data_IF_110434334800
#
_entry.id   IF_110434334800
#
_cell.length_a   1.000
_cell.length_b   1.000
_cell.length_c   1.000
_cell.angle_alpha   90.00
_cell.angle_beta   90.00
_cell.angle_gamma   90.00
#
_symmetry.space_group_name_H-M   'P 1'
#
loop_
_entity.id
_entity.type
_entity.pdbx_description
1 polymer ?
#
# COMPACT_ATOMS: atom_id res chain seq x y z
N UNK A 1 25.22 -3.80 17.67
CA UNK A 1 23.40 -3.67 17.27
C UNK A 1 23.10 -3.90 15.88
N UNK A 2 23.64 -2.65 15.39
CA UNK A 2 23.24 -3.13 13.75
C UNK A 2 23.62 -4.08 12.90
N UNK A 3 24.32 -5.02 13.30
CA UNK A 3 24.57 -6.68 12.55
C UNK A 3 23.45 -7.70 12.83
N UNK A 4 23.00 -7.07 14.14
CA UNK A 4 21.71 -8.31 14.75
C UNK A 4 20.24 -7.68 13.87
N UNK A 5 20.32 -6.14 13.84
CA UNK A 5 19.09 -5.52 13.17
C UNK A 5 19.39 -6.17 11.65
N UNK A 6 20.11 -6.19 11.10
CA UNK A 6 20.72 -6.56 9.49
C UNK A 6 20.20 -7.63 9.15
N UNK A 7 20.29 -8.58 10.23
CA UNK A 7 19.76 -10.08 9.89
C UNK A 7 18.49 -10.41 10.47
N UNK A 8 17.85 -10.06 11.40
CA UNK A 8 16.61 -10.28 11.37
C UNK A 8 15.62 -9.69 10.25
N UNK A 9 16.34 -8.63 9.79
CA UNK A 9 16.11 -8.11 8.90
C UNK A 9 15.93 -8.81 7.45
N UNK A 10 16.81 -9.29 6.94
CA UNK A 10 17.35 -10.59 6.22
C UNK A 10 16.34 -11.29 6.09
N UNK A 11 16.46 -12.24 7.66
CA UNK A 11 15.29 -13.57 7.31
C UNK A 11 13.93 -13.16 7.61
N UNK A 12 13.62 -11.98 7.96
CA UNK A 12 11.86 -11.53 7.67
C UNK A 12 12.01 -11.46 6.41
N UNK A 13 12.73 -10.89 5.62
CA UNK A 13 12.41 -10.37 3.97
C UNK A 13 12.61 -11.99 3.02
N UNK A 14 13.46 -12.88 3.56
CA UNK A 14 13.54 -14.65 2.91
C UNK A 14 12.39 -15.48 3.46
N UNK A 15 11.47 -14.82 4.94
CA UNK A 15 10.89 -16.01 5.06
C UNK A 15 9.63 -16.00 4.36
N UNK A 16 9.02 -17.32 3.96
CA UNK A 16 8.08 -18.05 3.06
C UNK A 16 6.26 -17.21 4.04
N UNK A 17 5.66 -16.80 2.94
CA UNK A 17 4.51 -16.12 2.75
C UNK A 17 3.21 -17.47 2.59
N UNK A 18 3.52 -18.14 2.33
CA UNK A 18 2.78 -19.54 2.45
C UNK A 18 1.49 -19.32 3.68
N UNK A 19 0.45 -19.30 3.30
CA UNK A 19 -0.49 -19.87 4.46
C UNK A 19 -1.45 -18.31 4.48
N UNK A 20 -0.76 -17.41 4.76
CA UNK A 20 -1.38 -15.94 4.36
C UNK A 20 -2.79 -15.81 3.75
N UNK A 21 -3.89 -15.41 4.90
CA UNK A 21 -5.18 -15.36 4.79
C UNK A 21 -5.08 -13.91 4.23
N UNK A 22 -4.94 -13.14 2.98
CA UNK A 22 -4.55 -11.80 2.69
C UNK A 22 -6.12 -11.43 2.36
N UNK A 23 -7.10 -10.45 2.88
CA UNK A 23 -7.96 -9.63 2.59
C UNK A 23 -7.41 -8.32 2.13
N UNK A 24 -6.46 -7.66 2.54
CA UNK A 24 -6.30 -6.17 2.10
C UNK A 24 -4.89 -6.47 1.95
N UNK A 25 -4.24 -5.35 1.39
CA UNK A 25 -2.83 -5.16 0.79
C UNK A 25 -2.35 -3.83 1.03
N UNK A 26 -1.39 -3.24 1.30
CA UNK A 26 -1.02 -1.53 1.54
C UNK A 26 0.36 -1.82 0.50
N UNK A 27 0.73 -0.86 -0.25
CA UNK A 27 2.00 -0.57 -1.09
C UNK A 27 1.88 0.79 -0.88
N UNK A 28 3.14 1.22 -0.54
CA UNK A 28 3.60 2.44 -0.03
C UNK A 28 4.85 2.83 0.13
N UNK A 29 5.52 4.49 -0.52
CA UNK A 29 6.66 4.92 -0.89
C UNK A 29 7.23 5.51 0.82
N UNK A 30 7.99 5.16 1.51
CA UNK A 30 8.28 5.51 2.63
C UNK A 30 9.76 6.68 2.11
N UNK A 31 9.81 7.49 3.32
CA UNK A 31 11.24 7.83 3.04
C UNK A 31 12.01 7.56 4.17
N UNK A 32 13.04 7.28 3.95
CA UNK A 32 13.65 6.66 5.72
C UNK A 32 15.67 7.31 5.33
N UNK A 33 15.79 8.05 5.65
CA UNK A 33 17.36 8.63 5.31
C UNK A 33 17.54 9.04 4.26
N UNK A 34 16.51 9.82 3.55
CA UNK A 34 16.92 10.45 2.29
C UNK A 34 16.92 9.94 1.29
N UNK A 35 16.04 8.12 1.64
CA UNK A 35 16.01 7.17 0.28
C UNK A 35 14.68 6.95 0.55
N UNK A 36 14.30 6.50 -0.64
CA UNK A 36 12.59 6.13 -0.82
C UNK A 36 12.64 4.69 -1.04
N UNK A 37 11.85 3.86 0.24
CA UNK A 37 12.10 2.63 0.22
C UNK A 37 10.25 2.48 0.22
N UNK A 38 10.42 1.75 -0.52
CA UNK A 38 8.43 1.41 -1.15
C UNK A 38 8.40 -0.35 -0.15
N UNK A 39 7.16 0.15 0.47
CA UNK A 39 6.90 -1.34 1.63
C UNK A 39 5.68 -1.70 0.95
N UNK A 40 5.28 -2.91 1.61
CA UNK A 40 4.01 -4.04 1.12
C UNK A 40 3.69 -4.48 2.55
N UNK A 41 2.58 -4.10 2.95
CA UNK A 41 1.93 -4.49 4.36
C UNK A 41 0.59 -5.46 3.89
N UNK A 42 0.81 -6.68 4.35
CA UNK A 42 -0.86 -7.28 4.49
C UNK A 42 -1.80 -7.28 5.66
N UNK A 43 -2.85 -7.26 4.90
CA UNK A 43 -4.02 -7.20 6.38
C UNK A 43 -4.82 -8.71 6.47
N UNK A 44 -4.34 -9.68 7.33
CA UNK A 44 -4.94 -10.99 7.19
C UNK A 44 -6.38 -10.86 7.53
N UNK A 45 -7.12 -11.92 7.20
CA UNK A 45 -8.61 -12.45 7.98
C UNK A 45 -9.10 -11.53 9.21
N UNK A 46 -8.16 -12.24 9.96
CA UNK A 46 -7.60 -12.29 11.75
C UNK A 46 -8.13 -10.20 12.00
N UNK A 47 -7.32 -9.60 10.76
CA UNK A 47 -7.30 -8.74 11.23
C UNK A 47 -5.68 -7.91 11.39
N UNK A 48 -4.96 -9.07 11.19
CA UNK A 48 -3.27 -9.11 11.54
C UNK A 48 -2.56 -8.21 10.68
N UNK A 49 -1.98 -7.19 10.93
CA UNK A 49 -1.01 -6.66 9.96
C UNK A 49 0.55 -6.87 9.83
N UNK A 50 0.89 -7.71 8.82
CA UNK A 50 2.06 -8.30 8.43
C UNK A 50 2.77 -7.57 7.38
N UNK A 51 3.79 -7.12 8.19
CA UNK A 51 4.93 -6.43 7.04
C UNK A 51 5.35 -7.65 6.06
N UNK A 52 5.53 -7.59 4.74
CA UNK A 52 5.56 -8.75 3.53
C UNK A 52 6.84 -8.26 3.10
N UNK A 53 7.25 -7.41 2.64
CA UNK A 53 8.65 -7.15 1.66
C UNK A 53 8.72 -5.22 1.96
N UNK A 54 9.91 -5.47 1.44
CA UNK A 54 10.42 -3.80 1.18
C UNK A 54 11.51 -3.95 0.16
N UNK A 55 11.60 -2.75 -0.83
CA UNK A 55 12.37 -2.44 -1.76
C UNK A 55 12.81 -0.97 -1.64
N UNK A 56 14.40 -0.74 -1.85
CA UNK A 56 14.87 0.42 -2.15
C UNK A 56 14.00 1.32 -3.25
N UNK A 57 14.14 2.07 -3.66
CA UNK A 57 13.44 2.71 -5.08
C UNK A 57 11.98 3.52 -4.44
N UNK A 58 11.53 4.08 -6.15
CA UNK A 58 10.05 4.84 -6.14
C UNK A 58 8.94 4.30 -6.87
N UNK A 59 7.57 4.85 -5.98
CA UNK A 59 6.79 4.49 -6.00
C UNK A 59 6.48 4.83 -7.67
N UNK A 60 6.77 5.90 -8.32
CA UNK A 60 7.01 5.71 -10.08
C UNK A 60 7.40 5.10 -10.49
N UNK A 61 8.71 3.73 -10.39
CA UNK A 61 9.25 3.03 -10.71
C UNK A 61 8.94 1.65 -10.86
N UNK A 62 8.27 1.39 -12.30
CA UNK A 62 7.48 0.12 -12.41
C UNK A 62 8.33 -1.36 -12.26
N UNK A 63 9.34 -1.31 -13.32
CA UNK A 63 10.13 -2.05 -12.97
C UNK A 63 10.60 -2.88 -11.25
N UNK A 64 11.28 -1.65 -10.44
CA UNK A 64 11.42 -1.94 -9.10
C UNK A 64 10.11 -2.21 -8.22
N UNK A 65 8.70 -1.80 -8.55
CA UNK A 65 7.56 -2.63 -7.71
C UNK A 65 7.13 -3.98 -8.38
N UNK A 66 7.15 -4.20 -9.85
CA UNK A 66 7.35 -5.65 -10.40
C UNK A 66 7.98 -6.62 -9.78
N UNK A 67 9.69 -6.17 -9.47
CA UNK A 67 10.21 -7.34 -8.39
C UNK A 67 9.99 -7.56 -7.56
N UNK A 68 9.41 -6.41 -6.40
CA UNK A 68 9.31 -6.46 -5.38
C UNK A 68 7.95 -7.57 -5.36
N UNK A 69 6.83 -7.51 -6.33
CA UNK A 69 5.56 -8.35 -6.08
C UNK A 69 6.12 -9.31 -6.63
N UNK A 70 6.99 -9.63 -7.64
CA UNK A 70 7.46 -10.89 -8.19
C UNK A 70 7.97 -11.78 -6.95
N UNK A 71 8.73 -11.50 -6.00
CA UNK A 71 9.57 -11.86 -4.77
C UNK A 71 8.61 -11.97 -4.24
N UNK A 72 7.49 -11.32 -3.99
CA UNK A 72 6.15 -12.16 -2.75
C UNK A 72 5.65 -12.88 -3.48
N UNK A 73 5.26 -13.55 -4.63
CA UNK A 73 5.14 -14.48 -5.26
C UNK A 73 6.15 -15.47 -5.18
N UNK A 74 7.25 -14.99 -5.15
CA UNK A 74 8.37 -16.19 -5.12
C UNK A 74 8.28 -16.96 -4.02
N UNK A 75 7.69 -15.91 -2.67
CA UNK A 75 7.90 -16.46 -1.38
C UNK A 75 6.86 -17.34 -0.96
N UNK A 76 5.92 -17.25 -1.93
CA UNK A 76 4.46 -18.38 -1.50
C UNK A 76 3.61 -17.42 -1.38
N UNK A 77 3.89 -16.02 -1.64
CA UNK A 77 2.46 -15.82 -1.54
C UNK A 77 1.13 -15.78 -2.53
N UNK A 78 -0.03 -15.99 -2.06
CA UNK A 78 -0.88 -16.65 -2.52
C UNK A 78 -2.43 -15.97 -2.51
N UNK A 79 -2.68 -15.30 -3.61
CA UNK A 79 -4.21 -14.52 -3.50
C UNK A 79 -5.03 -14.78 -4.19
N UNK A 80 -6.03 -14.85 -3.10
CA UNK A 80 -7.72 -15.97 -3.63
C UNK A 80 -8.78 -14.73 -4.38
N UNK A 81 -8.89 -14.35 -5.54
CA UNK A 81 -9.83 -14.01 -6.13
C UNK A 81 -9.42 -12.45 -6.44
N UNK A 82 -10.45 -11.84 -6.18
CA UNK A 82 -10.16 -10.10 -6.08
C UNK A 82 -9.47 -9.28 -4.84
N UNK A 83 -8.47 -9.14 -4.70
CA UNK A 83 -7.52 -8.52 -3.61
C UNK A 83 -7.92 -7.17 -3.43
N UNK A 84 -7.83 -5.92 -2.73
CA UNK A 84 -7.66 -4.47 -2.75
C UNK A 84 -7.16 -4.51 -2.55
N UNK A 85 -6.04 -3.94 -3.11
CA UNK A 85 -5.07 -2.58 -2.81
C UNK A 85 -4.77 -1.07 -2.58
N UNK A 86 -4.14 -0.70 -1.65
CA UNK A 86 -4.41 0.54 -1.18
C UNK A 86 -2.95 0.81 -1.55
N UNK A 87 -2.76 2.06 -2.54
CA UNK A 87 -1.72 2.55 -2.88
C UNK A 87 -1.30 4.19 -2.84
N UNK A 88 -0.38 4.42 -2.50
CA UNK A 88 -0.56 6.41 -2.94
C UNK A 88 -0.70 7.04 -4.00
N UNK A 89 -0.92 6.18 -5.31
CA UNK A 89 -1.59 6.41 -6.70
C UNK A 89 -0.04 6.95 -7.24
N UNK A 90 1.29 6.25 -6.83
CA UNK A 90 2.26 6.51 -8.18
C UNK A 90 1.69 5.46 -9.49
N UNK A 91 2.51 6.22 -10.23
CA UNK A 91 1.90 5.15 -12.07
C UNK A 91 2.67 4.19 -11.90
N UNK A 92 4.16 4.03 -11.81
CA UNK A 92 4.76 2.73 -11.83
C UNK A 92 3.98 1.84 -10.94
N UNK A 93 3.75 1.53 -9.87
CA UNK A 93 3.03 1.06 -8.48
C UNK A 93 2.17 0.40 -9.18
N UNK A 94 0.87 1.54 -9.84
CA UNK A 94 -0.35 1.03 -10.47
C UNK A 94 0.39 0.18 -11.98
N UNK A 95 0.69 0.63 -12.54
CA UNK A 95 1.46 -0.41 -13.58
C UNK A 95 1.69 -1.45 -13.15
N UNK A 96 2.46 -1.84 -12.19
CA UNK A 96 2.76 -3.09 -11.92
C UNK A 96 2.12 -4.38 -10.97
N UNK A 97 1.13 -3.54 -10.75
CA UNK A 97 -0.04 -4.37 -9.96
C UNK A 97 -1.13 -4.61 -11.36
N UNK A 98 -1.20 -3.78 -12.28
CA UNK A 98 -1.64 -4.29 -13.63
C UNK A 98 -1.10 -5.75 -14.06
N UNK A 99 0.23 -5.19 -14.19
CA UNK A 99 1.35 -5.67 -14.88
C UNK A 99 1.23 -7.11 -14.50
N UNK A 100 1.35 -7.69 -13.37
CA UNK A 100 1.45 -8.46 -12.55
C UNK A 100 0.19 -9.36 -11.79
N UNK A 101 -0.75 -8.60 -11.73
CA UNK A 101 -2.36 -8.93 -10.88
C UNK A 101 -3.62 -8.83 -12.21
N UNK A 102 -3.23 -7.87 -12.86
CA UNK A 102 -4.13 -7.38 -14.19
C UNK A 102 -5.99 -7.58 -13.30
N UNK A 103 -7.29 -8.23 -13.85
CA UNK A 103 -8.51 -7.44 -13.10
C UNK A 103 -8.61 -8.57 -11.62
N UNK A 104 -7.62 -8.92 -11.03
CA UNK A 104 -7.46 -9.45 -9.82
C UNK A 104 -7.19 -8.45 -8.36
N UNK A 105 -6.79 -7.34 -9.65
CA UNK A 105 -5.61 -6.43 -8.22
C UNK A 105 -7.04 -5.25 -8.44
N UNK A 106 -7.66 -5.06 -7.45
CA UNK A 106 -8.95 -3.89 -6.98
C UNK A 106 -8.20 -2.76 -6.31
N UNK A 107 -7.57 -1.75 -6.94
CA UNK A 107 -6.68 -0.78 -6.71
C UNK A 107 -7.67 0.27 -6.42
N UNK A 108 -7.20 0.61 -4.88
CA UNK A 108 -8.15 2.03 -4.43
C UNK A 108 -6.90 3.08 -3.95
N UNK A 109 -6.74 4.15 -4.03
CA UNK A 109 -5.89 5.22 -3.68
C UNK A 109 -6.22 5.70 -1.99
N UNK A 110 -5.08 5.41 -1.96
CA UNK A 110 -4.85 5.93 -0.52
C UNK A 110 -5.47 7.53 -0.01
N UNK A 111 -6.29 7.32 0.85
CA UNK A 111 -7.17 8.78 1.29
C UNK A 111 -6.65 9.47 1.72
N UNK A 112 -5.42 9.32 2.91
CA UNK A 112 -4.40 10.06 3.50
C UNK A 112 -3.57 10.77 2.55
N UNK A 113 -3.12 10.27 1.24
CA UNK A 113 -2.55 10.57 0.53
C UNK A 113 -3.10 11.53 -0.47
N UNK A 114 -3.84 11.12 -0.88
CA UNK A 114 -5.05 12.14 -0.83
C UNK A 114 -5.03 13.60 -0.96
N UNK A 115 -5.68 12.99 0.59
CA UNK A 115 -5.74 14.54 1.21
C UNK A 115 -4.95 15.20 1.70
N UNK A 116 -3.11 15.01 2.44
CA UNK A 116 -1.69 15.21 2.29
C UNK A 116 -1.89 16.35 0.89
N UNK A 117 -2.12 15.67 -0.45
CA UNK A 117 -1.88 16.30 -1.61
C UNK A 117 -2.86 17.00 -1.66
N UNK A 118 -3.47 17.36 -1.63
CA UNK A 118 -4.77 17.94 -2.18
C UNK A 118 -4.70 19.43 -0.30
N UNK A 119 -3.87 19.29 0.45
CA UNK A 119 -3.14 20.31 1.29
C UNK A 119 -2.17 21.03 0.97
N UNK A 120 -1.36 20.27 -0.04
CA UNK A 120 -0.58 20.92 0.00
C UNK A 120 -0.38 22.07 -1.35
N UNK A 121 -1.54 21.66 -2.17
CA UNK A 121 -2.11 22.74 -3.08
C UNK A 121 -2.70 24.20 -2.47
N UNK A 122 -3.26 24.65 -1.51
CA UNK A 122 -3.34 25.67 -0.45
C UNK A 122 -2.96 25.82 0.27
N UNK A 123 -2.61 27.38 0.51
CA UNK A 123 -1.25 28.47 1.12
C UNK A 123 -1.65 27.69 2.82
N UNK A 124 -0.63 27.54 3.68
CA UNK A 124 -0.22 26.64 4.60
C UNK A 124 -1.39 27.12 5.58
N UNK A 125 -2.02 28.09 5.98
CA UNK A 125 -2.98 28.74 6.92
C UNK A 125 -4.21 27.90 6.52
N UNK A 126 -4.65 27.62 5.56
CA UNK A 126 -5.93 26.46 5.04
C UNK A 126 -5.21 24.74 5.40
N UNK A 127 -4.27 24.84 4.85
CA UNK A 127 -4.04 23.04 4.94
C UNK A 127 -4.86 22.74 5.91
N UNK A 128 -4.85 22.84 7.50
CA UNK A 128 -5.47 22.36 8.29
C UNK A 128 -6.99 21.57 8.37
N UNK A 129 -7.23 23.16 7.50
CA UNK A 129 -8.90 22.98 7.48
C UNK A 129 -9.37 21.81 6.29
N UNK A 130 -8.51 21.64 5.22
CA UNK A 130 -8.42 21.25 4.41
C UNK A 130 -8.44 19.53 4.98
N UNK A 131 -7.31 18.88 5.78
CA UNK A 131 -6.58 17.85 6.32
C UNK A 131 -8.03 17.52 6.77
N UNK A 132 -9.00 18.63 7.75
CA UNK A 132 -9.89 18.22 8.77
C UNK A 132 -11.05 17.74 7.64
N UNK A 133 -11.45 18.54 6.83
CA UNK A 133 -12.60 17.96 5.91
C UNK A 133 -12.52 16.88 5.36
N UNK A 134 -11.10 16.77 4.86
CA UNK A 134 -10.77 15.09 3.96
C UNK A 134 -11.01 14.12 5.05
N UNK A 135 -10.48 14.31 6.33
CA UNK A 135 -10.61 13.17 7.19
C UNK A 135 -12.26 13.24 8.57
N UNK A 136 -13.11 14.35 8.31
CA UNK A 136 -14.43 13.73 8.32
C UNK A 136 -15.29 12.86 7.17
N UNK A 137 -14.34 13.32 5.94
CA UNK A 137 -15.45 11.81 5.01
C UNK A 137 -15.04 10.89 5.12
N UNK A 138 -13.47 10.43 5.71
CA UNK A 138 -12.68 8.95 5.55
C UNK A 138 -13.81 7.99 6.81
N UNK A 139 -14.11 8.74 7.90
CA UNK A 139 -15.21 7.80 8.72
C UNK A 139 -16.32 7.79 8.30
N UNK A 140 -17.05 8.43 7.25
CA UNK A 140 -18.53 7.89 7.12
C UNK A 140 -19.11 6.91 6.49
N UNK A 141 -19.54 6.57 6.60
CA UNK A 141 -20.35 4.70 5.52
C UNK A 141 -21.10 5.47 4.57
N UNK A 142 -20.78 5.37 3.27
CA UNK A 142 -21.52 5.58 1.95
C UNK A 142 -23.30 5.89 1.86
N UNK A 143 -23.54 6.67 2.56
CA UNK A 143 -25.09 7.00 2.56
C UNK A 143 -26.03 6.01 1.19
N UNK A 144 -26.07 4.82 1.35
CA UNK A 144 -27.08 4.29 0.41
C UNK A 144 -28.32 5.04 -0.08
N UNK A 145 -28.73 5.25 -1.53
CA UNK A 145 -29.02 6.02 -1.55
C UNK A 145 -30.53 5.22 -1.76
N UNK A 146 -31.13 5.31 -0.74
CA UNK A 146 -32.81 4.67 -1.13
C UNK A 146 -32.98 4.74 -2.65
N UNK A 147 -33.56 3.97 -3.28
CA UNK A 147 -34.20 3.35 -4.10
C UNK A 147 -35.84 4.55 -3.96
N UNK A 148 -35.84 5.01 -4.95
CA UNK A 148 -37.58 5.34 -4.99
C UNK A 148 -38.37 4.66 -5.98
N UNK A 149 -39.08 4.03 -5.29
CA UNK A 149 -40.35 2.78 -6.63
C UNK A 149 -40.66 4.30 -7.02
#
# INVERSE_FOLDING_TARGET
>A
MVRRTRQRLREHLARRLDGLEVVALFMDGVVVAQQTVIVVLAITREGGKVPLGLRLGSTENAVICTELLQDLLGRGLTLEGRVLWVIDGGKGLRKALGDVFGDAAVIQRCQLHKARNLAALVPTARQAYVRGACAGRIGRPARRRAGGS
#
